data_IF_967985935136
#
_entry.id   IF_967985935136
#
_cell.length_a   1.000
_cell.length_b   1.000
_cell.length_c   1.000
_cell.angle_alpha   90.00
_cell.angle_beta   90.00
_cell.angle_gamma   90.00
#
_symmetry.space_group_name_H-M   'P 1'
#
loop_
_entity.id
_entity.type
_entity.pdbx_description
1 polymer ?
#
# COMPACT_ATOMS: atom_id res chain seq x y z
N UNK A 1 0.13 24.20 -3.35
CA UNK A 1 1.11 23.14 -3.45
C UNK A 1 0.38 22.60 -2.16
N UNK A 2 -0.62 21.53 -2.20
CA UNK A 2 -1.08 20.73 -1.50
C UNK A 2 0.05 19.27 -1.15
N UNK A 3 0.17 19.67 0.43
CA UNK A 3 1.62 18.80 0.76
C UNK A 3 0.05 16.87 0.93
N UNK A 4 0.62 16.20 0.39
CA UNK A 4 0.23 15.01 0.49
C UNK A 4 -0.18 14.06 2.19
N UNK A 5 -0.97 14.29 2.60
CA UNK A 5 -0.76 14.25 3.83
C UNK A 5 -1.14 12.62 4.42
N UNK A 6 -0.48 12.37 4.47
CA UNK A 6 -0.67 10.77 5.38
C UNK A 6 -1.58 11.02 6.37
N UNK A 7 -2.66 9.93 6.31
CA UNK A 7 -3.81 10.03 7.11
C UNK A 7 -3.38 9.33 8.40
N UNK A 8 -4.21 9.81 9.84
CA UNK A 8 -3.50 9.14 10.75
C UNK A 8 -5.05 7.83 10.69
N UNK A 9 -4.63 7.07 12.16
CA UNK A 9 -5.78 6.65 12.30
C UNK A 9 -7.45 6.08 12.08
N UNK A 10 -7.73 7.37 13.02
CA UNK A 10 -9.13 7.81 13.15
C UNK A 10 -9.55 8.01 11.68
N UNK A 11 -9.31 8.98 11.10
CA UNK A 11 -8.81 9.61 9.75
C UNK A 11 -9.05 8.36 8.51
N UNK A 12 -8.26 7.37 8.81
CA UNK A 12 -8.26 6.18 7.70
C UNK A 12 -9.96 5.62 7.87
N UNK A 13 -10.04 5.52 9.47
CA UNK A 13 -11.48 4.64 9.83
C UNK A 13 -12.47 5.43 9.00
N UNK A 14 -12.40 6.72 8.84
CA UNK A 14 -13.03 7.90 8.45
C UNK A 14 -13.29 7.53 6.90
N UNK A 15 -12.26 7.70 6.35
CA UNK A 15 -12.22 7.28 4.81
C UNK A 15 -12.79 6.16 4.26
N UNK A 16 -11.99 4.61 5.20
CA UNK A 16 -12.76 3.53 4.84
C UNK A 16 -14.75 3.52 4.78
N UNK A 17 -15.07 4.06 5.91
CA UNK A 17 -16.57 4.06 5.92
C UNK A 17 -16.99 5.53 4.48
N UNK A 18 -16.35 6.14 4.16
CA UNK A 18 -16.89 6.94 3.51
C UNK A 18 -16.46 6.60 2.23
N UNK A 19 -15.88 5.44 1.88
CA UNK A 19 -15.39 4.78 0.77
C UNK A 19 -16.67 3.28 0.46
N UNK A 20 -16.84 3.00 1.66
CA UNK A 20 -17.87 2.07 1.69
C UNK A 20 -19.22 2.52 1.27
N UNK A 21 -19.55 3.44 2.14
CA UNK A 21 -20.95 4.28 1.27
C UNK A 21 -21.03 4.68 0.18
N UNK A 22 -19.99 4.92 -0.20
CA UNK A 22 -20.20 5.65 -1.97
C UNK A 22 -19.45 4.07 -2.60
N UNK A 23 -19.54 2.95 -2.24
CA UNK A 23 -19.21 1.70 -3.00
C UNK A 23 -21.01 1.59 -3.33
N UNK A 24 -21.52 1.40 -1.80
CA UNK A 24 -23.15 0.75 -1.93
C UNK A 24 -23.89 1.77 -2.41
N UNK A 25 -23.76 3.07 -2.44
CA UNK A 25 -24.47 4.37 -3.73
C UNK A 25 -24.48 3.71 -5.04
N UNK A 26 -23.11 3.27 -5.12
CA UNK A 26 -23.14 3.11 -6.62
C UNK A 26 -24.25 2.12 -7.27
N UNK A 27 -24.94 1.24 -6.29
CA UNK A 27 -26.04 0.24 -7.03
C UNK A 27 -26.88 1.00 -7.46
N UNK A 28 -27.23 2.11 -7.52
CA UNK A 28 -28.22 3.53 -8.03
C UNK A 28 -27.48 3.32 -9.52
N UNK A 29 -26.29 3.06 -10.04
CA UNK A 29 -25.99 3.57 -10.75
C UNK A 29 -25.04 2.63 -11.98
N UNK A 30 -25.21 1.22 -11.13
CA UNK A 30 -25.21 -0.31 -11.62
C UNK A 30 -26.63 -1.29 -11.80
N UNK A 31 -26.11 -1.33 -13.20
CA UNK A 31 -27.14 -2.57 -13.86
C UNK A 31 -26.38 -3.95 -13.44
N UNK A 32 -27.34 -4.73 -12.84
CA UNK A 32 -27.09 -6.04 -12.14
C UNK A 32 -28.26 -7.12 -13.19
N UNK A 33 -27.76 -8.00 -13.06
CA UNK A 33 -28.51 -9.53 -14.07
C UNK A 33 -29.33 -10.29 -12.96
N UNK A 34 -29.40 -10.19 -11.71
CA UNK A 34 -29.65 -10.71 -10.43
C UNK A 34 -30.15 -9.72 -9.47
N UNK A 35 -30.97 -10.83 -8.62
CA UNK A 35 -31.15 -9.97 -6.67
C UNK A 35 -29.93 -10.81 -6.42
N UNK A 36 -29.52 -11.89 -6.80
CA UNK A 36 -27.75 -12.20 -6.11
C UNK A 36 -26.55 -11.82 -6.47
N UNK A 37 -26.63 -11.01 -7.73
CA UNK A 37 -25.50 -10.35 -7.85
C UNK A 37 -25.46 -9.30 -7.01
N UNK A 38 -26.46 -8.66 -6.94
CA UNK A 38 -26.67 -7.17 -6.29
C UNK A 38 -26.18 -7.93 -4.80
N UNK A 39 -26.60 -9.21 -4.35
CA UNK A 39 -26.82 -9.34 -2.52
C UNK A 39 -25.50 -9.55 -2.57
N UNK A 40 -24.13 -10.26 -3.61
CA UNK A 40 -23.30 -10.52 -3.79
C UNK A 40 -22.39 -9.31 -3.71
N UNK A 41 -22.85 -8.06 -4.48
CA UNK A 41 -21.44 -6.81 -4.33
C UNK A 41 -21.66 -5.99 -3.20
N UNK A 42 -23.14 -5.93 -2.85
CA UNK A 42 -22.93 -5.23 -1.14
C UNK A 42 -22.50 -6.09 -0.29
N UNK A 43 -22.06 -7.48 -0.32
CA UNK A 43 -21.39 -8.15 0.77
C UNK A 43 -20.37 -7.53 0.88
N UNK A 44 -19.58 -8.25 -0.67
CA UNK A 44 -17.95 -7.56 -1.01
C UNK A 44 -17.72 -6.28 -0.53
N UNK A 45 -18.40 -5.39 -0.68
CA UNK A 45 -18.12 -4.29 -0.67
C UNK A 45 -18.70 -3.79 1.37
N UNK A 46 -19.00 -4.45 2.10
CA UNK A 46 -19.18 -5.00 3.33
C UNK A 46 -17.84 -5.38 3.74
N UNK A 47 -17.90 -6.56 3.70
CA UNK A 47 -16.29 -7.24 3.76
C UNK A 47 -15.47 -6.91 3.30
N UNK A 48 -15.19 -5.88 2.57
CA UNK A 48 -14.01 -4.68 2.35
C UNK A 48 -13.72 -3.98 3.55
N UNK A 49 -15.27 -3.14 3.77
CA UNK A 49 -14.99 -2.17 5.00
C UNK A 49 -14.31 -2.66 5.99
N UNK A 50 -14.98 -3.81 6.39
CA UNK A 50 -15.14 -4.57 8.14
C UNK A 50 -13.17 -4.85 8.08
N UNK A 51 -12.30 -5.74 6.40
CA UNK A 51 -11.46 -6.20 6.97
C UNK A 51 -10.58 -4.63 7.16
N UNK A 52 -10.92 -3.64 6.36
CA UNK A 52 -10.31 -2.28 6.31
C UNK A 52 -9.72 -2.07 7.54
N UNK A 53 -11.00 -2.02 8.47
CA UNK A 53 -11.25 -1.29 10.18
C UNK A 53 -10.43 -2.49 11.08
N UNK A 54 -10.80 -3.90 10.69
CA UNK A 54 -10.07 -4.80 11.63
C UNK A 54 -8.34 -4.97 11.47
N UNK A 55 -7.75 -4.24 10.09
CA UNK A 55 -6.36 -4.08 9.78
C UNK A 55 -6.01 -2.65 10.74
N UNK A 56 -7.08 -1.75 10.83
CA UNK A 56 -6.79 -0.58 11.63
C UNK A 56 -6.67 -1.03 13.09
N UNK A 57 -7.45 -1.76 13.72
CA UNK A 57 -7.51 -1.75 15.27
C UNK A 57 -6.60 -2.80 15.29
N UNK A 58 -6.32 -4.17 14.34
CA UNK A 58 -5.03 -4.91 14.83
C UNK A 58 -3.98 -4.33 15.35
N UNK A 59 -3.47 -3.16 14.62
CA UNK A 59 -2.49 -2.15 14.96
C UNK A 59 -2.39 -1.84 16.56
N UNK A 60 -3.84 -1.44 16.90
CA UNK A 60 -4.04 -0.25 18.57
C UNK A 60 -3.94 -1.13 18.94
N UNK A 61 -4.43 -2.53 18.94
CA UNK A 61 -4.46 -4.09 19.90
C UNK A 61 -2.99 -4.53 19.91
N UNK A 62 -2.58 -4.73 19.16
CA UNK A 62 -0.78 -4.59 19.30
C UNK A 62 -0.38 -4.27 20.07
N UNK A 63 -0.35 -2.84 20.10
CA UNK A 63 0.76 -1.53 20.98
C UNK A 63 -0.19 -1.82 22.15
N UNK A 64 -1.29 -1.82 22.63
CA UNK A 64 -1.72 -2.15 23.76
C UNK A 64 -1.08 -3.25 24.92
N UNK A 65 -1.30 -4.48 23.83
CA UNK A 65 -0.98 -5.70 24.20
C UNK A 65 0.83 -5.67 24.44
N UNK A 66 1.47 -4.72 24.08
CA UNK A 66 3.40 -4.94 24.33
C UNK A 66 3.19 -3.86 25.06
N UNK A 67 2.46 -2.76 25.43
CA UNK A 67 2.55 -1.59 26.16
C UNK A 67 3.29 -1.73 27.48
N UNK A 68 3.80 -2.80 28.26
CA UNK A 68 4.38 -2.62 29.16
C UNK A 68 5.97 -3.82 29.07
N UNK A 69 6.37 -3.99 27.79
CA UNK A 69 7.53 -4.59 27.22
C UNK A 69 8.18 -3.45 26.59
N UNK A 70 9.18 -2.73 26.76
CA UNK A 70 9.78 -1.47 26.24
C UNK A 70 10.24 -1.95 24.89
N UNK A 71 10.88 -3.39 24.92
CA UNK A 71 11.42 -3.97 23.41
C UNK A 71 10.68 -4.05 22.11
N UNK A 72 9.50 -4.74 22.74
CA UNK A 72 7.76 -5.41 21.80
C UNK A 72 7.44 -4.05 21.71
N UNK A 73 7.33 -3.19 22.59
CA UNK A 73 6.36 -1.70 22.41
C UNK A 73 6.92 -1.16 21.29
N UNK A 74 8.35 -1.28 21.00
CA UNK A 74 8.72 -0.01 20.21
C UNK A 74 8.94 -0.86 19.15
N UNK A 75 8.61 -2.32 18.79
CA UNK A 75 8.15 -2.82 17.62
C UNK A 75 7.03 -3.05 17.29
N UNK A 76 6.09 -3.13 18.18
CA UNK A 76 4.52 -2.83 17.87
C UNK A 76 3.75 -1.54 17.51
N UNK A 77 5.04 -0.74 17.62
CA UNK A 77 4.94 0.80 17.24
C UNK A 77 5.13 0.68 15.73
N UNK A 78 6.01 -0.03 15.50
CA UNK A 78 7.09 0.46 14.26
C UNK A 78 5.86 -0.38 13.24
N UNK A 79 5.03 -1.76 13.66
CA UNK A 79 4.41 -2.32 13.39
C UNK A 79 3.02 -1.70 12.91
N UNK A 80 2.65 -1.02 13.70
CA UNK A 80 1.38 -0.16 13.34
C UNK A 80 2.17 1.12 12.37
N UNK A 81 2.87 1.75 12.63
CA UNK A 81 3.35 2.49 11.62
C UNK A 81 3.10 2.24 10.29
N UNK A 82 3.33 0.97 9.79
CA UNK A 82 3.69 0.10 8.80
C UNK A 82 1.90 -0.35 8.41
N UNK A 83 0.89 -0.66 9.29
CA UNK A 83 -0.46 -0.68 9.14
C UNK A 83 -0.81 0.53 8.25
N UNK A 84 -0.90 1.84 9.13
CA UNK A 84 -0.87 3.12 8.76
C UNK A 84 -0.33 3.50 7.29
N UNK A 85 0.55 2.99 6.81
CA UNK A 85 1.32 2.85 5.28
C UNK A 85 0.64 2.43 4.69
N UNK A 86 0.35 1.02 4.57
CA UNK A 86 -0.56 0.01 3.75
C UNK A 86 -2.15 0.67 4.01
N UNK A 87 -2.60 0.82 5.10
CA UNK A 87 -3.97 1.39 4.59
C UNK A 87 -4.12 2.43 3.96
N UNK A 88 -2.88 3.45 4.09
CA UNK A 88 -3.55 5.05 3.44
C UNK A 88 -2.97 4.65 1.78
N UNK A 89 -2.26 3.62 1.53
CA UNK A 89 -1.56 3.72 -0.49
C UNK A 89 -3.12 2.68 -0.27
N UNK A 90 -3.64 1.69 0.05
CA UNK A 90 -4.99 1.06 0.18
C UNK A 90 -6.40 1.91 -0.41
N UNK A 91 -6.66 2.95 0.71
CA UNK A 91 -7.76 3.62 1.08
C UNK A 91 -7.39 4.62 0.00
N UNK A 92 -6.52 5.45 0.08
CA UNK A 92 -6.18 6.68 -0.94
C UNK A 92 -5.94 6.34 -2.21
N UNK A 93 -4.92 5.44 -2.61
CA UNK A 93 -4.62 5.38 -4.04
C UNK A 93 -5.48 4.00 -4.77
N UNK A 94 -6.05 3.32 -4.69
CA UNK A 94 -6.80 1.98 -5.23
C UNK A 94 -8.18 2.67 -4.95
N UNK A 95 -8.33 2.69 -6.60
CA UNK A 95 -10.09 2.71 -6.82
C UNK A 95 -10.93 1.97 -6.65
N UNK A 96 -10.25 0.60 -7.31
CA UNK A 96 -11.15 -0.32 -7.24
C UNK A 96 -11.24 -1.28 -6.23
N UNK A 97 -12.73 -1.16 -5.85
CA UNK A 97 -12.97 -1.85 -4.52
C UNK A 97 -12.02 -3.53 -4.21
N UNK A 98 -12.50 -4.42 -5.29
CA UNK A 98 -11.92 -5.49 -5.57
C UNK A 98 -10.52 -5.34 -5.53
N UNK A 99 -9.50 -4.96 -5.91
CA UNK A 99 -7.74 -4.20 -5.64
C UNK A 99 -7.92 -3.95 -3.84
N UNK A 100 -8.49 -2.82 -3.94
CA UNK A 100 -8.42 -2.41 -2.31
C UNK A 100 -8.68 -3.29 -1.22
N UNK A 101 -9.43 -3.86 -1.12
CA UNK A 101 -9.82 -4.97 -0.46
C UNK A 101 -8.93 -6.14 -0.36
N UNK A 102 -7.86 -6.46 -1.78
CA UNK A 102 -7.33 -8.16 -1.25
C UNK A 102 -6.09 -6.55 -0.98
N UNK A 103 -5.75 -5.31 -1.58
CA UNK A 103 -4.45 -5.01 -0.44
C UNK A 103 -4.71 -4.95 0.93
N UNK A 104 -5.21 -4.36 1.45
CA UNK A 104 -5.95 -4.32 2.71
C UNK A 104 -5.63 -6.09 3.27
N UNK A 105 -6.15 -6.87 2.66
CA UNK A 105 -5.33 -8.33 3.19
C UNK A 105 -4.32 -8.62 3.17
N UNK A 106 -3.42 -8.71 1.79
CA UNK A 106 -2.08 -8.80 1.83
C UNK A 106 -1.11 -8.12 3.17
N UNK A 107 -1.84 -6.91 3.87
CA UNK A 107 -1.36 -5.96 4.68
C UNK A 107 -1.34 -6.67 6.04
N UNK A 108 -3.10 -6.97 5.67
CA UNK A 108 -3.24 -8.26 7.27
C UNK A 108 -2.49 -9.20 7.07
N UNK A 109 -2.58 -10.25 6.38
CA UNK A 109 -1.41 -11.68 5.91
C UNK A 109 -0.06 -11.06 6.84
N UNK A 110 0.18 -10.23 6.58
CA UNK A 110 1.79 -10.04 6.76
C UNK A 110 1.92 -9.41 8.00
N UNK A 111 1.01 -8.42 8.50
CA UNK A 111 1.08 -7.94 10.19
C UNK A 111 1.09 -9.09 11.09
N UNK A 112 -0.24 -10.32 10.32
CA UNK A 112 -0.07 -11.35 11.37
C UNK A 112 1.07 -12.58 11.77
N UNK A 113 1.57 -12.59 10.02
CA UNK A 113 3.07 -13.00 10.66
C UNK A 113 4.61 -12.09 11.85
N UNK A 114 4.34 -10.91 11.34
CA UNK A 114 4.97 -9.77 12.35
C UNK A 114 4.36 -10.15 13.75
N UNK A 115 3.09 -10.18 14.04
CA UNK A 115 2.59 -10.02 14.90
C UNK A 115 2.83 -11.25 15.66
N UNK A 116 3.15 -12.61 14.92
CA UNK A 116 3.42 -13.59 15.45
C UNK A 116 5.21 -14.16 16.08
N UNK A 117 5.67 -13.14 15.02
CA UNK A 117 6.92 -13.21 15.20
C UNK A 117 7.59 -12.18 16.61
N UNK A 118 6.94 -11.20 16.57
CA UNK A 118 7.37 -10.73 18.18
C UNK A 118 6.63 -11.19 19.54
N UNK A 119 5.67 -11.96 18.88
CA UNK A 119 5.63 -13.46 20.32
C UNK A 119 6.26 -13.93 20.79
N UNK A 120 6.70 -14.81 19.92
CA UNK A 120 7.60 -16.59 19.65
C UNK A 120 9.06 -15.81 19.57
N UNK A 121 9.63 -15.12 19.52
CA UNK A 121 11.02 -14.36 19.40
C UNK A 121 11.93 -13.99 20.90
N UNK A 122 13.10 -14.65 21.04
CA UNK A 122 13.91 -14.14 21.85
C UNK A 122 14.24 -13.21 21.50
N UNK A 123 15.00 -12.70 20.50
CA UNK A 123 15.55 -11.06 20.23
C UNK A 123 15.05 -10.47 19.48
N UNK A 124 13.93 -9.44 19.93
CA UNK A 124 13.25 -8.84 19.40
C UNK A 124 13.63 -7.93 18.56
N UNK A 125 14.86 -7.77 18.48
CA UNK A 125 15.65 -6.58 18.04
C UNK A 125 15.76 -6.88 15.97
N UNK A 126 15.75 -8.30 15.66
CA UNK A 126 16.22 -9.23 14.91
C UNK A 126 14.61 -8.29 14.10
N UNK A 127 13.48 -8.90 14.47
CA UNK A 127 12.51 -8.63 14.24
C UNK A 127 12.32 -6.63 14.00
N UNK A 128 12.53 -6.22 15.19
CA UNK A 128 12.22 -4.56 15.14
C UNK A 128 13.04 -4.23 13.59
N UNK A 129 14.38 -4.58 13.09
CA UNK A 129 14.58 -4.22 11.98
C UNK A 129 14.02 -4.22 10.83
N UNK A 130 13.32 -5.61 10.42
CA UNK A 130 12.84 -6.03 9.54
C UNK A 130 11.74 -5.18 9.31
N UNK A 131 10.67 -5.34 10.43
CA UNK A 131 9.65 -4.25 10.42
C UNK A 131 9.92 -2.90 9.97
N UNK A 132 10.89 -2.52 10.56
CA UNK A 132 11.21 -0.86 10.35
C UNK A 132 11.61 -0.62 8.67
N UNK A 133 11.82 -1.84 8.02
CA UNK A 133 12.61 -1.70 6.74
C UNK A 133 10.94 -1.93 5.85
N UNK A 134 10.45 -2.60 6.21
CA UNK A 134 9.02 -2.67 5.78
C UNK A 134 8.17 -1.44 5.95
N UNK A 135 8.41 -0.90 6.95
CA UNK A 135 7.74 0.28 7.45
C UNK A 135 7.87 1.40 6.11
N UNK A 136 9.54 1.66 6.09
CA UNK A 136 9.97 2.53 5.18
C UNK A 136 9.85 2.29 3.76
N UNK A 137 9.50 0.91 3.47
CA UNK A 137 9.10 0.87 1.92
C UNK A 137 7.82 1.15 1.79
N UNK A 138 6.99 0.51 2.78
CA UNK A 138 5.59 1.01 2.58
C UNK A 138 5.44 2.31 2.59
N UNK A 139 5.95 3.40 3.41
CA UNK A 139 5.89 4.49 3.66
C UNK A 139 6.23 5.36 2.12
N UNK A 140 7.41 4.68 1.22
CA UNK A 140 8.11 5.17 0.35
C UNK A 140 7.11 4.71 -0.98
N UNK A 141 6.60 3.90 -1.20
CA UNK A 141 5.54 3.37 -1.76
C UNK A 141 4.19 4.07 -1.71
N UNK A 142 3.33 4.15 -0.41
CA UNK A 142 2.87 4.78 -0.40
C UNK A 142 2.74 6.24 -0.83
N UNK A 143 3.89 7.00 -0.80
CA UNK A 143 4.04 8.44 -1.24
C UNK A 143 4.55 8.34 -2.78
N UNK A 144 5.09 7.40 -3.21
CA UNK A 144 4.86 7.67 -4.53
C UNK A 144 3.59 6.95 -5.70
N UNK A 145 2.77 6.90 -4.62
CA UNK A 145 1.48 6.52 -5.39
C UNK A 145 0.68 7.41 -5.06
N UNK A 146 0.74 8.46 -3.88
CA UNK A 146 -0.12 9.41 -3.41
C UNK A 146 0.85 10.54 -3.72
N UNK A 147 1.60 10.73 -4.33
CA UNK A 147 2.29 11.84 -4.81
C UNK A 147 1.99 11.24 -6.28
N UNK A 148 1.43 11.97 -7.70
CA UNK A 148 1.64 12.10 -9.09
C UNK A 148 2.76 12.37 -10.10
N UNK A 149 3.77 10.88 -9.90
CA UNK A 149 4.91 11.03 -11.05
C UNK A 149 4.19 11.53 -12.17
N UNK A 150 3.40 10.65 -12.34
CA UNK A 150 3.05 10.95 -13.80
C UNK A 150 2.25 11.69 -14.51
N UNK A 151 1.75 12.86 -13.86
CA UNK A 151 1.13 14.19 -14.52
C UNK A 151 2.42 14.88 -14.56
N UNK A 152 3.17 15.23 -13.80
CA UNK A 152 4.36 16.05 -13.69
C UNK A 152 5.29 15.54 -15.12
N UNK A 153 5.59 14.51 -14.89
CA UNK A 153 7.05 13.47 -15.89
C UNK A 153 6.23 13.38 -17.15
N UNK A 154 4.76 13.16 -17.46
CA UNK A 154 3.99 13.46 -18.24
C UNK A 154 4.52 14.85 -18.94
N UNK A 155 3.95 15.94 -18.54
CA UNK A 155 4.07 17.34 -19.09
C UNK A 155 5.41 17.63 -19.05
N UNK A 156 6.41 16.91 -18.31
CA UNK A 156 7.96 17.38 -18.32
C UNK A 156 8.70 16.60 -19.72
N UNK A 157 8.26 15.26 -19.81
CA UNK A 157 8.43 14.80 -21.36
C UNK A 157 7.73 14.99 -22.23
N UNK A 158 6.87 15.58 -22.29
CA UNK A 158 5.70 16.18 -23.30
C UNK A 158 6.60 17.48 -23.95
N UNK A 159 7.18 18.18 -23.16
CA UNK A 159 7.90 19.86 -22.70
C UNK A 159 9.42 19.16 -23.26
N UNK A 160 9.74 17.95 -23.33
CA UNK A 160 11.66 17.59 -23.76
C UNK A 160 11.72 17.20 -24.57
N UNK A 161 10.47 16.42 -25.57
CA UNK A 161 11.32 15.61 -26.59
C UNK A 161 12.07 14.92 -26.84
N UNK A 162 12.39 14.30 -25.45
CA UNK A 162 12.91 12.99 -25.48
C UNK A 162 11.91 11.67 -25.30
N UNK A 163 12.54 10.35 -26.07
CA UNK A 163 11.71 9.51 -26.49
C UNK A 163 11.71 8.47 -25.36
N UNK A 164 10.96 7.64 -24.66
CA UNK A 164 10.89 6.86 -23.50
C UNK A 164 12.34 5.82 -23.97
N UNK A 165 11.89 5.16 -24.97
CA UNK A 165 13.45 4.62 -25.58
C UNK A 165 14.89 4.47 -24.86
N UNK A 166 14.89 5.94 -25.58
CA UNK A 166 16.35 6.46 -24.85
C UNK A 166 16.66 6.56 -23.92
N UNK A 167 16.01 7.01 -23.14
CA UNK A 167 15.59 7.00 -21.39
C UNK A 167 15.67 5.67 -20.92
N UNK A 168 15.24 4.64 -20.85
CA UNK A 168 15.90 3.44 -21.06
C UNK A 168 17.11 2.88 -21.34
N UNK A 169 17.49 2.93 -22.14
CA UNK A 169 18.72 2.46 -22.71
C UNK A 169 20.17 3.58 -21.89
N UNK A 170 19.40 4.79 -21.58
CA UNK A 170 20.36 5.39 -20.67
C UNK A 170 20.96 4.88 -19.10
N UNK A 171 19.37 4.40 -18.21
CA UNK A 171 19.69 3.56 -17.15
C UNK A 171 19.97 2.27 -17.27
N UNK A 172 20.07 1.97 -18.24
CA UNK A 172 20.52 0.23 -18.54
C UNK A 172 21.47 -0.25 -18.54
N UNK A 173 22.33 1.37 -19.44
CA UNK A 173 23.99 1.05 -19.84
C UNK A 173 24.52 1.77 -17.74
N UNK A 174 23.96 2.66 -17.39
CA UNK A 174 24.23 3.05 -15.95
C UNK A 174 24.33 1.94 -15.02
N UNK A 175 22.97 0.85 -14.59
CA UNK A 175 23.00 -0.12 -14.16
C UNK A 175 23.62 -1.51 -14.42
N UNK A 176 24.45 -1.42 -15.77
CA UNK A 176 25.40 -2.04 -16.15
C UNK A 176 24.48 -3.42 -16.81
N UNK A 177 23.10 -3.48 -17.09
CA UNK A 177 22.67 -4.52 -17.59
C UNK A 177 21.99 -4.60 -18.93
N UNK A 178 22.89 -6.15 -19.63
CA UNK A 178 22.65 -6.56 -20.81
C UNK A 178 21.49 -7.10 -21.56
N UNK A 179 21.28 -6.97 -22.55
CA UNK A 179 20.43 -7.29 -23.16
C UNK A 179 18.65 -6.50 -23.61
N UNK A 180 17.80 -6.27 -23.85
CA UNK A 180 16.67 -5.89 -24.30
C UNK A 180 15.76 -5.97 -23.16
N UNK A 181 14.71 -5.23 -22.93
CA UNK A 181 14.18 -4.77 -21.68
C UNK A 181 13.13 -5.75 -21.21
N UNK A 182 12.53 -6.39 -22.87
CA UNK A 182 11.99 -7.81 -22.49
C UNK A 182 12.67 -8.57 -21.86
N UNK A 183 14.01 -8.89 -22.21
CA UNK A 183 14.39 -9.60 -22.08
C UNK A 183 15.40 -9.81 -21.20
N UNK A 184 15.26 -9.04 -19.97
CA UNK A 184 15.85 -8.72 -18.52
C UNK A 184 15.01 -9.54 -17.29
N UNK A 185 15.52 -10.30 -16.41
CA UNK A 185 15.07 -10.75 -14.96
C UNK A 185 13.73 -9.67 -14.50
N UNK A 186 12.30 -10.32 -14.08
CA UNK A 186 11.68 -9.00 -13.55
C UNK A 186 12.31 -8.13 -12.54
N UNK A 187 13.31 -8.52 -11.60
CA UNK A 187 14.13 -7.78 -10.72
C UNK A 187 14.28 -6.70 -11.52
N UNK A 188 15.49 -6.88 -12.46
CA UNK A 188 16.75 -5.85 -12.92
C UNK A 188 14.96 -4.92 -14.11
N UNK A 189 14.12 -5.27 -14.19
CA UNK A 189 12.86 -4.79 -15.15
C UNK A 189 12.61 -3.86 -14.05
N UNK A 190 12.40 -4.16 -12.62
CA UNK A 190 11.68 -2.99 -11.80
C UNK A 190 12.93 -2.53 -11.18
N UNK A 191 14.09 -3.01 -11.36
CA UNK A 191 15.33 -2.03 -10.99
C UNK A 191 15.34 -0.92 -11.80
N UNK A 192 15.45 -1.14 -13.32
CA UNK A 192 15.06 -0.23 -14.00
C UNK A 192 14.46 0.76 -14.29
N UNK A 193 12.75 0.18 -14.23
CA UNK A 193 11.66 1.14 -13.65
C UNK A 193 11.93 2.22 -13.61
N UNK A 194 12.44 1.94 -11.82
CA UNK A 194 12.69 2.70 -10.55
C UNK A 194 13.62 3.65 -11.14
N UNK A 195 14.75 3.89 -11.81
CA UNK A 195 15.90 4.25 -12.12
C UNK A 195 15.49 5.18 -13.61
N UNK A 196 14.21 4.67 -14.20
CA UNK A 196 14.04 5.57 -15.68
C UNK A 196 13.15 6.59 -14.94
N UNK A 197 12.51 6.40 -13.99
CA UNK A 197 11.27 7.26 -13.52
C UNK A 197 11.72 8.62 -12.17
N UNK A 198 13.29 8.44 -12.58
CA UNK A 198 14.05 9.57 -11.52
C UNK A 198 14.32 11.23 -12.63
#
# INVERSE_FOLDING_TARGET
>A
MANVSVLNHEQLQYLARTLYYKETEAILHTKFNSETELAKYLKDCKDGYQSALALLDAGSELEHRFRNDEARASTAQEIFGYIINGANYALQTVRNSSLRSHCVEKVREHVKLLADAIEVVRNVNDVAKEVNEYRKAMLEYTRRHQNPPSREFSIWLKGSGIKYEELVQRYQAKLKFRGRFKDLKDVQKIQLMIATEG
#
